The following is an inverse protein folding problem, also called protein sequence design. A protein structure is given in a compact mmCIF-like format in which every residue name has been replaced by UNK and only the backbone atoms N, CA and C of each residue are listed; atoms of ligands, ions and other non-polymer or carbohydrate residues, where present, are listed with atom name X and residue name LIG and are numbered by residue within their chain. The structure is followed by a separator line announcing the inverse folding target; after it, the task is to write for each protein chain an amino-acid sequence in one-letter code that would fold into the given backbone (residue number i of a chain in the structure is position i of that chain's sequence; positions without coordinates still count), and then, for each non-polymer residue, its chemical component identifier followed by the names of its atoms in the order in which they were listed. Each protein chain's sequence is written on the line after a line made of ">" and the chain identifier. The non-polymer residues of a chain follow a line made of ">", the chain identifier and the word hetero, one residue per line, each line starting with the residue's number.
data_IF_290646621482
#
_entry.id   IF_290646621482
#
_cell.length_a   1.000
_cell.length_b   1.000
_cell.length_c   1.000
_cell.angle_alpha   90.00
_cell.angle_beta   90.00
_cell.angle_gamma   90.00
#
_symmetry.space_group_name_H-M   'P 1'
#
loop_
_entity.id
_entity.type
_entity.pdbx_description
1 polymer ?
#
# COMPACT_ATOMS: atom_id res chain seq x y z
N UNK A 1 10.99 -0.45 -7.26
CA UNK A 1 10.54 -1.78 -6.98
C UNK A 1 9.39 -2.49 -8.30
N UNK A 2 9.38 -3.32 -8.31
CA UNK A 2 8.54 -4.12 -9.23
C UNK A 2 6.36 -3.32 -9.67
N UNK A 3 6.62 -2.91 -8.74
CA UNK A 3 5.03 -2.27 -7.96
C UNK A 3 4.82 -0.95 -8.74
N UNK A 4 6.37 0.16 -8.09
CA UNK A 4 6.69 1.42 -8.83
C UNK A 4 6.62 1.58 -10.38
N UNK A 5 7.43 0.54 -10.98
CA UNK A 5 7.50 0.81 -12.08
C UNK A 5 5.96 0.34 -12.78
N UNK A 6 5.42 -0.94 -12.30
CA UNK A 6 3.62 -1.10 -12.98
C UNK A 6 2.89 0.46 -12.46
N UNK A 7 2.77 0.83 -11.16
CA UNK A 7 2.36 2.65 -11.33
C UNK A 7 2.78 3.33 -12.13
N UNK A 8 4.09 3.59 -12.61
CA UNK A 8 4.45 4.56 -13.30
C UNK A 8 4.09 4.60 -14.70
N UNK A 9 4.09 3.20 -15.25
CA UNK A 9 3.18 3.03 -16.51
C UNK A 9 1.72 3.28 -16.51
N UNK A 10 1.16 2.78 -15.34
CA UNK A 10 -0.14 2.91 -14.96
C UNK A 10 -0.69 1.17 -15.64
N UNK A 11 0.07 0.18 -15.22
CA UNK A 11 -0.83 -0.89 -15.76
C UNK A 11 -1.75 -1.12 -14.33
N UNK A 12 -2.84 -1.15 -14.20
CA UNK A 12 -3.59 -1.28 -13.02
C UNK A 12 -3.90 -2.86 -12.89
N UNK A 13 -3.81 -3.94 -13.97
CA UNK A 13 -3.88 -5.58 -13.75
C UNK A 13 -2.77 -6.15 -12.94
N UNK A 14 -1.57 -5.32 -13.11
CA UNK A 14 0.01 -5.85 -12.78
C UNK A 14 -0.13 -5.16 -11.29
N UNK A 15 -0.29 -4.08 -11.17
CA UNK A 15 -0.83 -3.33 -9.92
C UNK A 15 -1.27 -4.34 -8.54
N UNK A 16 -2.59 -4.83 -9.48
CA UNK A 16 -3.56 -5.69 -8.75
C UNK A 16 -3.03 -6.87 -7.98
N UNK A 17 -2.15 -7.46 -9.42
CA UNK A 17 -1.74 -8.65 -9.32
C UNK A 17 -0.25 -8.65 -8.04
N UNK A 18 0.33 -7.58 -8.09
CA UNK A 18 1.53 -7.23 -7.06
C UNK A 18 1.06 -6.74 -5.19
N UNK A 19 -0.29 -6.33 -5.45
CA UNK A 19 -0.42 -6.28 -4.10
C UNK A 19 -1.14 -7.44 -3.43
N UNK A 20 -1.94 -8.50 -4.56
CA UNK A 20 -2.44 -9.55 -3.79
C UNK A 20 -1.32 -10.66 -3.51
N UNK A 21 -0.47 -10.52 -4.24
CA UNK A 21 0.96 -11.52 -3.63
C UNK A 21 1.73 -10.45 -2.82
N UNK A 22 0.98 -10.27 -1.67
CA UNK A 22 1.81 -9.02 -0.96
C UNK A 22 2.84 -8.11 -1.26
N UNK A 23 3.10 -7.73 -2.36
CA UNK A 23 4.05 -6.96 -2.45
C UNK A 23 3.76 -5.70 -1.19
N UNK A 24 5.47 -4.70 -0.97
CA UNK A 24 5.62 -4.46 0.12
C UNK A 24 4.95 -2.99 -0.86
N UNK A 25 3.68 -2.45 -0.09
CA UNK A 25 3.64 -0.68 -0.80
C UNK A 25 4.37 0.56 -0.02
N UNK A 26 4.88 0.16 1.23
CA UNK A 26 5.57 1.04 1.55
C UNK A 26 7.03 1.46 1.59
N UNK A 27 7.70 0.65 0.18
CA UNK A 27 9.18 0.48 0.60
C UNK A 27 8.99 1.89 -0.49
N UNK A 28 10.52 2.78 0.07
CA UNK A 28 10.88 4.16 -0.67
C UNK A 28 11.72 4.36 -1.98
N UNK A 29 11.89 4.67 -3.03
CA UNK A 29 13.06 4.80 -3.92
C UNK A 29 14.21 6.03 -3.20
N UNK A 30 15.25 5.56 -4.00
CA UNK A 30 16.06 7.02 -3.81
C UNK A 30 15.54 8.11 -3.71
N UNK A 31 14.90 8.66 -4.26
CA UNK A 31 13.89 10.37 -4.87
C UNK A 31 12.58 10.26 -3.12
N UNK A 32 12.65 9.58 -2.11
CA UNK A 32 11.87 9.24 -0.99
C UNK A 32 10.24 8.74 -1.36
N UNK A 33 10.38 8.22 -2.57
CA UNK A 33 9.05 8.46 -3.19
C UNK A 33 8.66 6.84 -2.92
N UNK A 34 7.51 6.33 -2.28
CA UNK A 34 6.55 5.16 -2.48
C UNK A 34 5.92 4.87 -3.69
N UNK A 35 5.49 3.70 -3.87
CA UNK A 35 4.49 3.69 -4.80
C UNK A 35 2.87 4.50 -4.80
N UNK A 36 2.48 4.60 -3.91
CA UNK A 36 1.20 5.65 -3.32
C UNK A 36 1.74 6.99 -4.05
N UNK A 37 2.88 8.11 -3.70
CA UNK A 37 3.60 8.78 -3.91
C UNK A 37 3.57 9.18 -5.68
N UNK A 38 4.31 8.02 -6.30
CA UNK A 38 3.87 8.37 -7.62
C UNK A 38 2.62 7.81 -8.35
N UNK A 39 1.93 7.15 -8.21
CA UNK A 39 0.31 7.28 -8.29
C UNK A 39 -0.13 8.68 -8.39
N UNK A 40 -0.16 9.36 -7.02
CA UNK A 40 -0.59 10.68 -7.13
C UNK A 40 0.27 11.97 -7.91
N UNK A 41 1.17 11.46 -8.34
CA UNK A 41 2.04 12.18 -9.03
C UNK A 41 1.80 11.96 -10.84
N UNK A 42 1.28 11.65 -10.75
CA UNK A 42 1.21 10.65 -12.06
C UNK A 42 -0.30 10.90 -12.15
N UNK A 43 -1.12 11.25 -11.36
CA UNK A 43 -2.45 11.23 -11.62
C UNK A 43 -3.02 10.06 -12.06
N UNK A 44 -2.85 9.17 -11.53
CA UNK A 44 -3.73 8.17 -11.18
C UNK A 44 -5.01 7.45 -10.31
N UNK A 45 -5.88 7.98 -10.07
CA UNK A 45 -6.77 7.43 -8.76
C UNK A 45 -7.10 6.57 -8.68
N UNK A 46 -7.09 5.24 -9.89
CA UNK A 46 -7.61 4.32 -9.82
C UNK A 46 -6.63 3.37 -9.10
N UNK A 47 -5.37 3.73 -9.30
CA UNK A 47 -3.98 3.09 -8.58
C UNK A 47 -3.89 3.77 -7.41
N UNK A 48 -4.07 4.93 -7.15
CA UNK A 48 -4.17 5.17 -5.71
C UNK A 48 -4.88 5.02 -4.94
N UNK A 49 -6.27 4.88 -5.26
CA UNK A 49 -7.49 3.69 -4.20
C UNK A 49 -7.05 2.63 -4.18
N UNK A 50 -6.21 2.10 -4.96
CA UNK A 50 -5.94 0.25 -4.72
C UNK A 50 -4.99 0.27 -3.84
N UNK A 51 -3.73 1.20 -4.07
CA UNK A 51 -2.73 1.15 -2.86
C UNK A 51 -3.23 1.71 -1.48
N UNK A 52 -4.03 3.03 -1.75
CA UNK A 52 -4.30 3.44 -0.09
C UNK A 52 -5.18 1.96 0.80
N UNK A 53 -6.19 1.88 -0.37
CA UNK A 53 -7.18 0.23 0.69
C UNK A 53 -6.01 -0.52 1.06
N UNK A 54 -4.72 -0.92 0.47
CA UNK A 54 -3.73 -2.29 0.89
C UNK A 54 -3.16 -1.82 1.90
N UNK A 55 -3.22 0.05 2.17
CA UNK A 55 -2.53 0.23 2.95
C UNK A 55 -2.94 0.11 4.53
N UNK A 56 -4.27 0.86 4.54
CA UNK A 56 -5.09 0.64 5.45
C UNK A 56 -5.05 -0.86 6.01
N UNK A 57 -5.37 -1.42 5.19
CA UNK A 57 -5.92 -3.31 5.71
C UNK A 57 -4.65 -3.18 6.58
N UNK A 58 -3.72 -2.59 6.50
CA UNK A 58 -2.13 -3.47 7.10
C UNK A 58 -2.66 -2.48 8.48
N UNK A 59 -2.96 -1.34 8.53
CA UNK A 59 -2.88 -0.44 9.77
C UNK A 59 -4.13 -1.11 10.57
N UNK A 60 -5.51 -1.24 9.49
CA UNK A 60 -6.39 -2.25 10.83
C UNK A 60 -5.92 -3.33 11.77
N UNK A 61 -5.21 -3.97 10.57
CA UNK A 61 -4.93 -5.14 11.26
C UNK A 61 -3.92 -5.01 12.65
N UNK A 62 -2.93 -4.11 12.84
CA UNK A 62 -2.41 -3.72 14.24
C UNK A 62 -3.23 -3.19 15.08
N UNK A 63 -4.23 -2.51 14.66
CA UNK A 63 -5.24 -1.64 15.77
C UNK A 63 -6.20 -2.77 16.27
N UNK A 64 -6.48 -4.24 15.47
CA UNK A 64 -6.96 -5.32 16.01
C UNK A 64 -6.31 -5.82 17.40
N UNK A 65 -4.60 -5.91 16.92
CA UNK A 65 -3.86 -6.93 18.19
C UNK A 65 -3.18 -6.16 19.35
N UNK A 66 -3.71 -4.34 18.82
CA UNK A 66 -3.55 -3.29 20.58
C UNK A 66 -4.82 -3.56 21.32
N UNK A 67 -5.54 -3.64 20.47
CA UNK A 67 -7.22 -3.49 21.56
C UNK A 67 -7.33 -4.61 22.37
N UNK A 68 -6.74 -5.96 21.84
CA UNK A 68 -6.97 -7.24 22.77
C UNK A 68 -6.19 -7.46 23.82
N UNK A 69 -4.82 -6.49 24.06
CA UNK A 69 -3.91 -6.56 24.60
C UNK A 69 -4.16 -5.66 26.06
N UNK A 70 -5.06 -4.71 25.92
CA UNK A 70 -5.83 -4.03 26.74
C UNK A 70 -6.81 -4.41 28.02
N UNK A 71 -7.45 -5.16 27.54
CA UNK A 71 -8.67 -6.14 28.03
C UNK A 71 -8.45 -6.99 29.29
N UNK A 72 -7.02 -7.40 29.65
CA UNK A 72 -6.67 -8.28 30.23
C UNK A 72 -5.97 -7.60 31.75
N UNK A 73 -6.34 -6.26 32.20
CA UNK A 73 -5.53 -6.11 33.75
C UNK A 73 -6.55 -5.80 34.56
N UNK A 74 -6.95 -6.51 35.09
CA UNK A 74 -7.56 -6.78 36.57
C UNK A 74 -7.11 -7.46 37.16
#
# INVERSE_FOLDING_TARGET
>A
TALMQAVRVGHIKVVKLLIENHADVTIENKKGNTALKIAEKKGKPAIVKLIAERQRVQEDFLAAVEKGNLAGGK
#
